data_IF_761781324009
#
_entry.id   IF_761781324009
#
_cell.length_a   1.000
_cell.length_b   1.000
_cell.length_c   1.000
_cell.angle_alpha   90.00
_cell.angle_beta   90.00
_cell.angle_gamma   90.00
#
_symmetry.space_group_name_H-M   'P 1'
#
loop_
_entity.id
_entity.type
_entity.pdbx_description
1 polymer ?
#
# COMPACT_ATOMS: atom_id res chain seq x y z
N UNK A 1 -5.45 -4.70 -27.01
CA UNK A 1 -6.54 -4.47 -26.49
C UNK A 1 -7.40 -5.33 -26.18
N UNK A 2 -7.18 -5.91 -24.92
CA UNK A 2 -8.02 -7.39 -24.02
C UNK A 2 -7.03 -6.46 -22.90
N UNK A 3 -9.50 -6.51 -21.36
CA UNK A 3 -9.08 -6.25 -20.48
C UNK A 3 -7.78 -5.90 -19.77
N UNK A 4 -7.74 -4.72 -19.02
CA UNK A 4 -7.13 -4.15 -17.99
C UNK A 4 -8.36 -3.61 -16.88
N UNK A 5 -8.12 -3.77 -15.91
CA UNK A 5 -8.62 -4.48 -14.36
C UNK A 5 -9.56 -2.59 -14.29
N UNK A 6 -11.03 -2.90 -14.46
CA UNK A 6 -12.02 -1.99 -13.23
C UNK A 6 -11.54 -2.37 -12.12
N UNK A 7 -10.69 -2.57 -11.48
CA UNK A 7 -10.38 -2.88 -10.30
C UNK A 7 -11.08 -1.41 -9.39
N UNK A 8 -11.66 -0.91 -9.86
CA UNK A 8 -12.30 0.53 -9.01
C UNK A 8 -13.72 -0.58 -8.46
N UNK A 9 -13.70 -1.68 -7.37
CA UNK A 9 -14.80 -1.85 -6.50
C UNK A 9 -15.41 -0.67 -5.65
N UNK A 10 -16.40 -0.36 -6.62
CA UNK A 10 -17.19 0.96 -5.90
C UNK A 10 -17.68 0.49 -4.92
N UNK A 11 -18.40 1.40 -3.44
CA UNK A 11 -18.66 0.98 -2.23
C UNK A 11 -20.04 0.33 -2.36
N UNK A 12 -20.24 -0.55 -3.30
CA UNK A 12 -21.40 -1.28 -3.23
C UNK A 12 -21.41 -2.74 -2.33
N UNK A 13 -22.52 -2.02 -0.88
CA UNK A 13 -23.40 -3.47 -0.80
C UNK A 13 -23.20 -4.74 0.06
N UNK A 14 -21.86 -5.26 -0.43
CA UNK A 14 -21.56 -6.55 0.52
C UNK A 14 -20.59 -5.70 1.78
N UNK A 15 -21.14 -5.63 2.51
CA UNK A 15 -20.06 -5.90 3.92
C UNK A 15 -19.34 -5.32 4.23
N UNK A 16 -19.20 -3.68 4.26
CA UNK A 16 -18.35 -2.92 4.93
C UNK A 16 -18.33 -3.42 6.55
N UNK A 17 -18.49 -4.31 6.84
CA UNK A 17 -19.07 -4.67 8.64
C UNK A 17 -17.76 -5.67 9.17
N UNK A 18 -16.72 -5.87 8.84
CA UNK A 18 -15.94 -6.22 9.60
C UNK A 18 -14.68 -5.40 9.69
N UNK A 19 -14.40 -5.86 11.22
CA UNK A 19 -12.88 -4.52 11.12
C UNK A 19 -11.63 -5.20 10.13
N UNK A 20 -11.32 -4.46 9.46
CA UNK A 20 -9.77 -4.77 8.59
C UNK A 20 -8.79 -4.95 9.43
N UNK A 21 -7.67 -5.65 8.94
CA UNK A 21 -6.33 -6.05 10.01
C UNK A 21 -5.80 -5.11 9.94
N UNK A 22 -5.64 -4.25 8.86
CA UNK A 22 -4.74 -3.46 8.29
C UNK A 22 -5.58 -2.34 6.80
N UNK A 23 -5.50 -1.32 7.44
CA UNK A 23 -5.90 0.21 6.86
C UNK A 23 -4.50 0.73 6.12
N UNK A 24 -4.03 1.29 5.05
CA UNK A 24 -3.16 2.23 4.47
C UNK A 24 -4.19 3.32 3.65
N UNK A 25 -3.37 4.36 4.18
CA UNK A 25 -3.99 5.74 3.87
C UNK A 25 -3.18 5.90 2.58
N UNK A 26 -3.38 5.82 1.44
CA UNK A 26 -2.64 6.62 0.30
C UNK A 26 -2.05 5.28 -0.52
N UNK A 27 -2.27 5.15 -1.83
CA UNK A 27 -1.67 4.17 -2.81
C UNK A 27 -0.46 4.94 -3.72
N UNK A 28 0.14 5.90 -2.95
CA UNK A 28 1.83 5.93 -3.26
C UNK A 28 2.69 4.84 -3.05
N UNK A 29 4.09 4.96 -3.80
CA UNK A 29 4.73 4.12 -3.87
C UNK A 29 4.97 3.39 -2.44
N UNK A 30 5.22 4.51 -1.32
CA UNK A 30 5.12 3.89 0.14
C UNK A 30 4.08 2.75 0.81
N UNK A 31 2.55 3.63 0.71
CA UNK A 31 1.40 3.24 0.89
C UNK A 31 2.06 1.60 0.14
N UNK A 32 1.53 1.36 -1.54
CA UNK A 32 1.19 0.53 -1.75
C UNK A 32 2.59 -0.83 -1.40
N UNK A 33 3.79 -0.31 -1.27
CA UNK A 33 5.03 -1.00 -0.85
C UNK A 33 4.76 -1.84 0.91
N UNK A 34 4.22 -1.04 1.70
CA UNK A 34 3.73 -1.25 2.80
C UNK A 34 2.60 -2.53 2.65
N UNK A 35 1.23 -2.37 2.07
CA UNK A 35 0.55 -2.75 1.53
C UNK A 35 1.11 -4.23 1.13
N UNK A 36 2.24 -4.36 -0.05
CA UNK A 36 3.00 -5.50 -0.09
C UNK A 36 2.92 -6.53 0.76
N UNK A 37 3.72 -5.95 1.51
CA UNK A 37 4.19 -6.48 2.79
C UNK A 37 3.25 -7.28 3.79
N UNK A 38 2.38 -6.36 4.23
CA UNK A 38 1.10 -6.82 4.99
C UNK A 38 0.55 -8.04 4.86
N UNK A 39 -0.15 -7.85 3.39
CA UNK A 39 -0.80 -8.92 2.16
C UNK A 39 0.00 -9.80 2.36
N UNK A 40 0.90 -10.10 2.24
CA UNK A 40 2.17 -11.10 1.85
C UNK A 40 2.31 -11.92 3.30
N UNK A 41 2.26 -11.40 4.18
CA UNK A 41 2.05 -12.09 5.78
C UNK A 41 0.85 -12.45 6.12
N UNK A 42 -0.45 -12.29 5.34
CA UNK A 42 -1.52 -12.63 5.34
C UNK A 42 -2.48 -11.51 5.94
N UNK A 43 -1.98 -10.47 5.98
CA UNK A 43 -2.95 -9.60 6.88
C UNK A 43 -3.84 -9.29 5.60
N UNK A 44 -5.08 -8.89 6.17
CA UNK A 44 -6.06 -8.53 5.59
C UNK A 44 -5.94 -6.85 5.24
N UNK A 45 -5.76 -6.70 4.25
CA UNK A 45 -4.86 -5.35 4.14
C UNK A 45 -5.92 -4.77 2.60
N UNK A 46 -6.48 -3.24 3.32
CA UNK A 46 -7.00 -2.64 2.54
C UNK A 46 -6.39 -1.15 2.05
N UNK A 47 -6.06 -0.75 1.39
CA UNK A 47 -5.62 0.83 0.38
C UNK A 47 -6.20 1.65 0.15
N UNK A 48 -6.91 2.44 0.96
CA UNK A 48 -8.02 3.69 0.10
C UNK A 48 -6.68 4.90 -0.36
N UNK A 49 -7.14 5.12 -2.03
CA UNK A 49 -6.56 6.06 -2.50
C UNK A 49 -7.29 6.82 -3.62
N UNK A 50 -6.79 8.13 -4.20
CA UNK A 50 -7.76 9.29 -4.68
C UNK A 50 -6.74 8.94 -5.96
N UNK A 51 -6.12 8.35 -6.50
CA UNK A 51 -5.06 8.28 -7.58
C UNK A 51 -4.34 9.45 -8.22
N UNK A 52 -4.37 10.07 -7.47
CA UNK A 52 -2.80 11.47 -7.46
C UNK A 52 -1.36 11.15 -7.26
N UNK A 53 -1.31 10.11 -6.72
CA UNK A 53 0.32 10.11 -6.97
C UNK A 53 1.30 10.70 -7.47
N UNK A 54 1.73 11.99 -7.03
CA UNK A 54 2.88 12.60 -7.43
C UNK A 54 3.81 11.82 -8.66
N UNK A 55 3.89 10.78 -8.53
CA UNK A 55 5.28 10.08 -9.41
C UNK A 55 4.01 9.94 -10.59
N UNK A 56 2.70 9.67 -10.75
CA UNK A 56 2.01 9.76 -11.87
C UNK A 56 2.12 10.90 -12.95
N UNK A 57 2.69 11.93 -12.20
CA UNK A 57 2.70 12.95 -13.30
C UNK A 57 3.96 13.42 -13.58
N UNK A 58 4.88 12.89 -13.02
CA UNK A 58 6.74 12.73 -13.36
C UNK A 58 6.76 11.87 -15.02
N UNK A 59 7.68 12.65 -15.93
CA UNK A 59 7.63 12.75 -17.29
C UNK A 59 8.49 10.81 -17.17
N UNK A 60 9.44 10.68 -16.47
CA UNK A 60 10.10 9.55 -16.35
C UNK A 60 10.84 9.17 -14.87
N UNK A 61 10.89 7.93 -14.48
CA UNK A 61 11.12 7.36 -13.17
C UNK A 61 12.47 6.96 -13.75
N UNK A 62 14.08 7.62 -13.47
CA UNK A 62 15.41 7.23 -14.55
C UNK A 62 16.19 6.29 -13.13
N UNK A 63 15.86 6.61 -11.65
CA UNK A 63 16.93 5.83 -10.76
C UNK A 63 16.38 5.32 -10.12
N UNK A 64 14.87 4.15 -10.43
CA UNK A 64 14.68 2.96 -9.26
C UNK A 64 15.54 1.63 -9.52
N UNK A 65 16.10 1.54 -9.23
CA UNK A 65 16.91 0.11 -9.09
C UNK A 65 16.19 -1.15 -9.86
N UNK A 66 16.45 -1.68 -10.96
CA UNK A 66 15.88 -2.79 -11.26
C UNK A 66 15.91 -2.39 -12.82
N UNK A 67 15.85 -1.03 -13.02
CA UNK A 67 15.04 -0.47 -14.27
C UNK A 67 16.23 0.18 -14.81
N UNK A 68 17.34 -0.31 -15.55
CA UNK A 68 18.76 0.11 -16.49
C UNK A 68 18.26 1.57 -17.29
N UNK A 69 17.27 1.64 -17.88
CA UNK A 69 17.29 2.44 -18.59
C UNK A 69 15.79 3.71 -17.98
N UNK A 70 15.80 3.46 -16.94
CA UNK A 70 14.19 4.27 -16.10
C UNK A 70 13.25 3.00 -16.93
N UNK A 71 12.02 3.70 -16.50
CA UNK A 71 10.50 3.08 -16.44
C UNK A 71 9.65 4.79 -16.45
N UNK A 72 8.46 4.24 -17.27
CA UNK A 72 7.70 5.63 -17.28
C UNK A 72 6.74 5.22 -15.70
N UNK A 73 6.37 6.17 -15.30
CA UNK A 73 6.34 6.43 -13.97
C UNK A 73 4.86 5.98 -13.84
N UNK A 74 3.78 6.18 -14.14
CA UNK A 74 2.21 5.46 -14.99
C UNK A 74 2.93 3.60 -14.80
N UNK A 75 3.17 3.45 -15.58
CA UNK A 75 3.68 1.94 -16.08
C UNK A 75 4.08 1.62 -14.66
N UNK A 76 4.95 2.14 -14.08
CA UNK A 76 5.58 1.39 -12.10
C UNK A 76 4.66 1.30 -11.72
N UNK A 77 3.65 2.36 -11.23
CA UNK A 77 2.91 2.54 -10.41
C UNK A 77 1.83 1.49 -10.92
N UNK A 78 1.00 1.07 -12.01
CA UNK A 78 0.07 0.12 -12.13
C UNK A 78 0.63 -1.04 -12.01
N UNK A 79 2.15 -1.52 -12.06
CA UNK A 79 2.40 -2.38 -11.91
C UNK A 79 2.66 -2.59 -10.26
N UNK A 80 2.79 -1.89 -9.48
CA UNK A 80 3.23 -2.26 -7.95
C UNK A 80 1.91 -1.98 -8.03
N UNK A 81 0.80 -1.85 -8.21
CA UNK A 81 -0.61 -1.78 -7.64
C UNK A 81 -0.93 -3.36 -8.14
N UNK A 82 -0.79 -3.42 -9.58
CA UNK A 82 -1.06 -5.16 -9.50
C UNK A 82 -0.65 -5.99 -9.06
N UNK A 83 0.89 -5.90 -8.60
CA UNK A 83 1.49 -7.05 -7.96
C UNK A 83 0.98 -6.83 -6.65
N UNK A 84 0.65 -5.52 -5.75
CA UNK A 84 -0.27 -5.82 -4.39
C UNK A 84 -1.54 -6.46 -4.43
N UNK A 85 -2.40 -6.20 -5.42
CA UNK A 85 -3.53 -6.90 -5.91
C UNK A 85 -2.90 -8.59 -6.01
N UNK A 86 -2.43 -8.89 -6.81
CA UNK A 86 -1.37 -9.99 -7.17
C UNK A 86 -1.52 -10.94 -5.21
N UNK A 87 -1.31 -10.34 -4.28
CA UNK A 87 -0.70 -11.17 -3.04
C UNK A 87 -1.84 -10.63 -2.48
N UNK A 88 -3.41 -10.04 -2.80
CA UNK A 88 -4.72 -10.34 -2.01
C UNK A 88 -4.88 -8.83 -1.59
N UNK A 89 -3.93 -7.49 -1.81
CA UNK A 89 -4.63 -6.27 -1.12
C UNK A 89 -5.80 -5.79 -2.12
N UNK A 90 -6.45 -5.80 -1.42
CA UNK A 90 -7.70 -4.82 -1.36
C UNK A 90 -7.40 -3.63 -1.81
N UNK A 91 -8.21 -2.77 -3.09
CA UNK A 91 -7.72 -1.29 -3.21
C UNK A 91 -9.39 -0.59 -3.45
N UNK A 92 -9.36 0.54 -2.56
CA UNK A 92 -10.73 1.41 -3.27
C UNK A 92 -10.49 3.02 -3.06
N UNK A 93 -11.07 2.74 -3.96
CA UNK A 93 -10.68 4.64 -4.72
C UNK A 93 -11.69 5.75 -3.54
N UNK A 94 -11.20 6.66 -2.68
CA UNK A 94 -11.61 7.18 -1.53
C UNK A 94 -10.34 8.67 -1.24
N UNK A 95 -10.68 9.71 -0.66
CA UNK A 95 -9.96 10.48 0.27
C UNK A 95 -10.77 10.30 1.74
N UNK A 96 -9.73 10.00 2.47
CA UNK A 96 -9.54 9.85 3.82
C UNK A 96 -9.85 11.02 4.65
N UNK A 97 -10.69 11.36 5.04
CA UNK A 97 -11.22 12.77 5.83
C UNK A 97 -11.16 12.79 7.03
N UNK A 98 -10.92 11.72 8.02
CA UNK A 98 -10.84 12.07 9.42
C UNK A 98 -10.59 10.03 9.44
N UNK A 99 -9.87 10.37 10.69
CA UNK A 99 -9.65 9.18 11.74
C UNK A 99 -9.90 8.94 13.39
N UNK A 100 -10.30 8.12 13.63
CA UNK A 100 -10.87 8.04 15.19
C UNK A 100 -10.63 6.94 16.02
N UNK A 101 -10.32 7.03 17.22
CA UNK A 101 -10.17 5.78 18.36
C UNK A 101 -11.79 4.90 17.92
N UNK A 102 -11.48 3.62 17.89
CA UNK A 102 -12.83 2.93 17.95
C UNK A 102 -12.41 1.66 18.77
N UNK A 103 -13.15 1.74 20.23
CA UNK A 103 -13.19 0.86 20.91
C UNK A 103 -14.14 -0.45 20.59
N UNK A 104 -13.61 -1.81 20.40
CA UNK A 104 -14.99 -2.64 20.18
C UNK A 104 -15.40 -2.96 21.46
N UNK A 105 -17.16 -2.65 21.58
CA UNK A 105 -17.45 -2.61 22.66
C UNK A 105 -17.45 -3.96 23.14
N UNK A 106 -17.25 -4.25 25.06
CA UNK A 106 -16.58 -5.21 25.59
C UNK A 106 -17.65 -6.72 24.68
N UNK A 107 -16.69 -7.68 24.72
CA UNK A 107 -17.51 -9.11 24.04
C UNK A 107 -18.80 -9.69 25.21
N UNK A 108 -19.87 -9.26 24.71
CA UNK A 108 -20.57 -10.06 25.22
C UNK A 108 -20.99 -11.53 23.91
N UNK A 109 -20.25 -11.96 23.72
CA UNK A 109 -20.70 -13.31 22.70
C UNK A 109 -20.53 -14.64 23.56
N UNK A 110 -21.41 -15.32 24.05
CA UNK A 110 -21.98 -16.25 24.11
C UNK A 110 -20.99 -17.62 23.67
N UNK A 111 -20.13 -18.30 24.60
CA UNK A 111 -18.60 -18.59 23.97
C UNK A 111 -19.02 -19.90 22.82
N UNK A 112 -18.40 -19.99 22.06
CA UNK A 112 -17.86 -21.02 21.18
C UNK A 112 -17.13 -19.94 19.99
N UNK A 113 -15.81 -19.90 19.90
CA UNK A 113 -14.44 -19.86 19.29
C UNK A 113 -13.88 -18.58 19.65
N UNK A 114 -12.54 -18.88 20.22
CA UNK A 114 -11.81 -17.76 20.35
C UNK A 114 -10.60 -17.61 19.10
N UNK A 115 -11.04 -15.98 18.41
CA UNK A 115 -10.61 -15.00 18.29
C UNK A 115 -11.53 -13.60 18.25
N UNK A 116 -12.05 -13.27 19.11
CA UNK A 116 -12.31 -11.64 19.57
C UNK A 116 -11.51 -11.52 19.24
N UNK A 117 -10.74 -10.13 18.63
CA UNK A 117 -9.74 -9.09 18.22
C UNK A 117 -10.67 -7.96 19.06
N UNK A 118 -10.12 -8.19 20.78
CA UNK A 118 -10.97 -7.14 21.59
C UNK A 118 -9.71 -6.15 21.95
N UNK A 119 -9.05 -5.44 20.90
CA UNK A 119 -8.13 -4.43 20.64
C UNK A 119 -8.09 -3.23 20.09
N UNK A 120 -7.69 -1.95 20.85
CA UNK A 120 -7.45 -0.57 20.33
C UNK A 120 -7.80 -1.00 18.66
N UNK A 121 -8.74 0.00 17.70
CA UNK A 121 -9.10 0.01 16.36
C UNK A 121 -9.21 1.04 16.19
N UNK A 122 -8.79 1.59 15.08
CA UNK A 122 -9.80 3.43 13.96
C UNK A 122 -10.72 2.69 13.48
N UNK A 123 -11.65 4.07 13.20
CA UNK A 123 -12.40 4.32 12.28
C UNK A 123 -11.78 5.00 11.38
N UNK A 124 -11.95 4.81 10.04
CA UNK A 124 -11.53 5.81 9.08
C UNK A 124 -12.98 6.39 8.09
N UNK A 125 -13.09 7.63 8.43
CA UNK A 125 -13.67 8.26 7.38
C UNK A 125 -13.52 8.79 6.03
N UNK A 126 -14.41 8.11 5.00
CA UNK A 126 -13.48 7.93 3.26
C UNK A 126 -14.50 8.74 2.71
N UNK A 127 -13.88 9.86 2.36
CA UNK A 127 -14.95 10.51 1.12
C UNK A 127 -15.42 9.51 -0.14
N UNK A 128 -15.65 9.75 -0.89
CA UNK A 128 -16.03 9.18 -2.20
C UNK A 128 -15.61 10.11 -2.83
N UNK A 129 -14.59 9.46 -4.49
CA UNK A 129 -14.21 10.52 -5.33
C UNK A 129 -15.77 11.20 -6.94
N UNK A 130 -16.41 10.75 -5.93
CA UNK A 130 -17.60 10.77 -6.80
C UNK A 130 -18.90 11.25 -5.48
N UNK A 131 -19.01 12.27 -6.33
CA UNK A 131 -20.69 12.72 -4.60
C UNK A 131 -20.03 12.68 -3.49
N UNK A 132 -20.89 13.04 -2.15
CA UNK A 132 -20.85 13.93 -1.55
C UNK A 132 -20.76 12.29 -0.21
N UNK A 133 -20.95 11.40 -0.67
CA UNK A 133 -20.87 10.26 0.11
C UNK A 133 -20.41 9.64 0.68
N UNK A 134 -19.99 9.47 1.84
CA UNK A 134 -18.81 8.70 2.66
C UNK A 134 -18.83 7.66 3.33
N UNK A 135 -18.30 7.02 3.66
CA UNK A 135 -17.80 5.43 4.10
C UNK A 135 -17.08 5.58 5.29
N UNK A 136 -17.48 4.41 6.22
CA UNK A 136 -16.85 4.73 7.54
C UNK A 136 -15.98 3.23 6.69
N UNK A 137 -14.50 3.00 7.76
CA UNK A 137 -13.95 1.68 7.53
C UNK A 137 -13.26 1.54 8.72
N UNK A 138 -13.51 0.73 9.44
CA UNK A 138 -13.01 0.14 10.66
C UNK A 138 -11.68 -0.56 10.68
N UNK A 139 -10.51 0.21 11.33
CA UNK A 139 -9.29 -1.23 11.37
C UNK A 139 -8.73 -1.49 12.03
N UNK A 140 -7.81 -2.22 12.75
CA UNK A 140 -6.87 -2.59 13.96
C UNK A 140 -5.56 -1.88 13.60
N UNK A 141 -5.27 -1.76 12.73
CA UNK A 141 -4.08 -0.96 12.41
C UNK A 141 -3.86 -0.01 11.23
N UNK A 142 -3.38 1.59 11.03
CA UNK A 142 -3.14 2.23 10.09
C UNK A 142 -2.11 2.50 9.59
N UNK A 143 -1.44 3.03 8.40
CA UNK A 143 -0.28 3.15 7.66
C UNK A 143 -0.84 4.63 7.30
N UNK A 144 -0.25 5.25 7.84
CA UNK A 144 -0.02 6.41 7.04
C UNK A 144 0.71 7.10 6.16
N UNK A 145 0.41 6.73 4.59
CA UNK A 145 1.52 6.59 3.62
C UNK A 145 0.81 7.92 2.59
N UNK A 146 0.07 8.90 3.03
CA UNK A 146 -0.45 10.02 2.12
C UNK A 146 1.04 11.35 1.74
N UNK A 147 0.33 12.14 1.18
CA UNK A 147 1.20 13.12 1.17
C UNK A 147 1.75 14.05 2.63
N UNK A 148 2.02 14.95 2.39
CA UNK A 148 2.20 15.78 4.05
C UNK A 148 1.31 16.12 4.64
N UNK A 149 -0.37 16.31 4.11
CA UNK A 149 -1.46 16.55 4.66
C UNK A 149 -2.41 15.46 5.15
N UNK A 150 -2.19 15.51 6.48
CA UNK A 150 -2.52 14.83 7.73
C UNK A 150 -3.47 15.13 8.56
N UNK A 151 -4.25 16.56 7.59
CA UNK A 151 -5.14 16.74 8.98
C UNK A 151 -6.55 15.74 9.25
N UNK A 152 -6.63 14.59 8.24
CA UNK A 152 -7.33 13.73 8.89
C UNK A 152 -7.12 12.45 9.84
N UNK A 153 -5.57 13.35 11.03
CA UNK A 153 -5.57 12.54 12.45
C UNK A 153 -5.91 13.56 13.15
N UNK A 154 -6.27 14.94 13.03
CA UNK A 154 -6.75 15.82 13.70
C UNK A 154 -7.24 15.28 15.26
N UNK A 155 -7.32 14.88 16.28
CA UNK A 155 -8.07 14.51 17.60
C UNK A 155 -7.47 13.15 17.76
N UNK A 156 -6.18 12.34 17.28
CA UNK A 156 -5.77 11.78 17.24
C UNK A 156 -4.17 12.25 18.29
N UNK A 157 -3.82 11.85 19.18
CA UNK A 157 -2.52 12.62 20.05
C UNK A 157 -1.11 11.83 19.49
N UNK A 158 -1.29 12.13 18.21
CA UNK A 158 0.08 11.86 17.62
C UNK A 158 1.00 12.69 17.39
N UNK A 159 1.94 12.87 17.85
CA UNK A 159 3.20 13.86 17.55
C UNK A 159 3.18 14.39 16.18
N UNK A 160 3.36 15.71 15.80
CA UNK A 160 3.59 16.07 15.07
C UNK A 160 4.74 17.22 14.94
N UNK A 161 5.04 17.12 13.62
CA UNK A 161 6.12 18.32 13.17
C UNK A 161 5.94 19.18 12.65
N UNK A 162 5.87 20.76 12.78
CA UNK A 162 5.91 21.56 11.39
C UNK A 162 7.40 21.70 11.04
N UNK A 163 7.18 21.66 9.61
CA UNK A 163 8.36 22.40 8.66
C UNK A 163 8.08 23.29 7.22
N UNK A 164 7.75 25.02 7.93
CA UNK A 164 7.00 25.57 6.84
C UNK A 164 5.54 25.37 6.94
N UNK A 165 4.74 25.10 5.14
CA UNK A 165 4.10 24.96 5.29
C UNK A 165 3.24 23.36 5.05
N UNK A 166 4.12 22.36 5.65
CA UNK A 166 4.17 20.83 5.92
C UNK A 166 4.20 20.43 6.72
N UNK A 167 3.01 19.31 7.11
CA UNK A 167 3.15 18.77 8.18
C UNK A 167 3.79 17.01 8.41
N UNK A 168 4.52 16.70 9.19
CA UNK A 168 4.96 15.38 9.32
C UNK A 168 4.38 14.88 11.12
N UNK A 169 4.58 13.32 10.31
CA UNK A 169 3.82 12.83 12.06
C UNK A 169 5.49 12.49 12.45
N UNK A 170 5.85 12.36 13.61
CA UNK A 170 6.51 11.89 14.38
C UNK A 170 6.93 10.49 14.36
N UNK A 171 7.96 10.09 14.56
CA UNK A 171 7.99 8.16 14.65
C UNK A 171 9.37 7.81 15.27
N UNK A 172 9.53 6.56 15.49
CA UNK A 172 10.80 5.77 16.23
C UNK A 172 11.86 5.39 15.67
N UNK A 173 11.92 5.60 14.54
CA UNK A 173 13.16 5.21 13.48
C UNK A 173 12.48 4.00 12.51
N UNK A 174 11.65 3.14 12.55
CA UNK A 174 11.06 2.38 11.97
C UNK A 174 9.93 2.44 11.65
N UNK A 175 9.00 3.89 11.87
CA UNK A 175 7.69 4.02 11.44
C UNK A 175 6.50 3.67 12.22
N UNK A 176 6.37 3.33 13.67
CA UNK A 176 5.51 3.63 14.45
C UNK A 176 5.49 5.17 14.83
N UNK A 177 4.18 5.28 15.79
CA UNK A 177 3.51 6.52 16.01
C UNK A 177 3.84 6.62 17.70
N UNK A 178 3.67 7.94 18.04
CA UNK A 178 3.50 8.02 19.51
C UNK A 178 1.87 7.30 20.19
N UNK A 179 1.01 6.76 18.60
CA UNK A 179 -0.15 5.97 19.04
C UNK A 179 0.00 4.60 18.90
N UNK A 180 -0.12 3.24 19.39
CA UNK A 180 -0.22 2.09 19.37
C UNK A 180 -1.22 2.08 17.89
N UNK A 181 -0.70 0.93 16.88
CA UNK A 181 -1.63 0.25 16.19
C UNK A 181 -1.58 1.61 14.91
N UNK A 182 -1.04 2.92 14.81
CA UNK A 182 -0.72 4.16 13.62
C UNK A 182 0.57 3.91 13.38
N UNK A 183 0.50 3.98 11.95
CA UNK A 183 1.98 4.16 11.49
C UNK A 183 2.08 5.06 10.68
N UNK A 184 3.41 5.34 9.64
CA UNK A 184 3.67 6.54 9.14
C UNK A 184 4.78 5.87 8.16
N UNK A 185 4.35 6.35 6.52
CA UNK A 185 5.36 5.67 5.65
C UNK A 185 5.67 6.87 4.87
N UNK A 186 6.61 7.06 4.06
CA UNK A 186 6.83 8.10 3.07
C UNK A 186 7.05 9.52 3.43
N UNK A 187 6.38 10.01 2.73
CA UNK A 187 6.77 11.20 3.01
C UNK A 187 6.16 12.00 4.17
N UNK A 188 4.95 11.50 4.31
CA UNK A 188 4.20 12.22 6.17
C UNK A 188 5.28 11.61 7.16
N UNK A 189 6.43 10.93 7.00
CA UNK A 189 7.07 10.53 7.50
C UNK A 189 8.74 11.34 7.52
N UNK A 190 8.72 12.33 6.95
CA UNK A 190 9.28 13.63 6.53
C UNK A 190 10.79 12.80 5.67
N UNK A 191 10.50 11.28 5.16
CA UNK A 191 11.32 10.98 4.49
C UNK A 191 12.00 11.67 2.92
N UNK A 192 13.11 11.79 2.54
CA UNK A 192 13.89 11.99 1.17
C UNK A 192 12.77 12.01 -0.15
N UNK A 193 12.75 13.03 -0.58
CA UNK A 193 11.79 12.64 -1.63
C UNK A 193 11.81 11.94 -3.23
N UNK A 194 12.16 10.27 -2.90
CA UNK A 194 12.73 9.82 -4.26
C UNK A 194 11.95 8.11 -4.08
N UNK A 195 11.23 7.64 -5.26
CA UNK A 195 10.84 6.75 -5.36
C UNK A 195 11.11 5.76 -4.43
N UNK A 196 12.32 5.49 -4.45
CA UNK A 196 12.90 3.87 -3.77
C UNK A 196 13.27 4.51 -2.73
N UNK A 197 13.66 5.70 -2.02
CA UNK A 197 13.50 5.73 -0.83
C UNK A 197 11.82 5.37 -0.20
N UNK A 198 11.18 6.38 -0.76
CA UNK A 198 9.24 5.53 -0.41
C UNK A 198 8.82 4.30 -0.33
N UNK A 199 9.77 3.49 -1.15
CA UNK A 199 9.58 1.57 -1.03
C UNK A 199 9.91 1.40 -0.22
N UNK A 200 11.65 1.92 0.18
CA UNK A 200 12.06 1.68 1.03
C UNK A 200 11.89 1.40 2.21
N UNK A 201 11.40 3.07 2.53
CA UNK A 201 10.26 3.18 4.05
C UNK A 201 9.09 2.30 4.24
N UNK A 202 8.67 2.36 3.09
CA UNK A 202 7.39 1.53 2.74
C UNK A 202 7.29 -0.21 3.26
N UNK A 203 8.20 -0.81 2.90
CA UNK A 203 8.59 -1.75 2.81
C UNK A 203 9.40 -2.08 4.88
N UNK A 204 9.74 -1.26 5.19
CA UNK A 204 10.53 -1.19 6.66
C UNK A 204 8.73 -1.24 7.71
N UNK A 205 8.56 0.17 7.36
CA UNK A 205 6.65 0.08 8.14
C UNK A 205 5.89 -0.87 7.66
N UNK A 206 5.94 -1.68 6.63
CA UNK A 206 5.01 -3.06 7.00
C UNK A 206 6.03 -4.09 7.46
N UNK A 207 6.88 -4.31 7.68
CA UNK A 207 7.78 -5.29 8.12
C UNK A 207 7.33 -5.17 9.70
N UNK A 208 7.94 -3.65 10.12
CA UNK A 208 7.50 -3.13 11.36
C UNK A 208 6.18 -3.52 12.04
N UNK A 209 5.32 -3.79 10.97
CA UNK A 209 3.99 -4.25 11.55
C UNK A 209 3.37 -5.22 11.42
N UNK A 210 3.85 -5.82 10.59
CA UNK A 210 4.14 -7.57 10.57
C UNK A 210 4.58 -8.22 11.91
N UNK A 211 5.50 -7.41 12.29
CA UNK A 211 6.10 -8.07 13.72
C UNK A 211 5.22 -7.36 14.66
N UNK A 212 4.51 -6.74 14.72
CA UNK A 212 3.88 -6.06 15.54
C UNK A 212 2.60 -6.87 15.96
N UNK A 213 2.12 -7.64 14.98
CA UNK A 213 0.82 -8.17 14.43
C UNK A 213 1.21 -9.78 14.73
N UNK A 214 2.30 -10.25 15.37
CA UNK A 214 2.88 -11.32 16.03
C UNK A 214 2.58 -12.36 14.58
N UNK A 215 2.12 -12.06 13.45
CA UNK A 215 2.49 -12.94 12.11
C UNK A 215 3.61 -13.82 11.36
N UNK A 216 3.54 -14.55 11.73
CA UNK A 216 4.42 -15.59 11.26
C UNK A 216 5.30 -15.10 10.34
N UNK A 217 6.50 -14.34 10.60
CA UNK A 217 7.99 -13.91 9.45
C UNK A 217 7.78 -14.90 8.04
N UNK A 218 7.76 -14.19 6.76
CA UNK A 218 7.97 -14.78 5.63
C UNK A 218 9.50 -14.50 4.91
N UNK A 219 9.97 -15.18 3.97
CA UNK A 219 10.88 -14.46 3.02
C UNK A 219 10.16 -14.27 1.78
N UNK A 220 11.24 -12.85 1.30
CA UNK A 220 10.88 -12.84 -0.27
C UNK A 220 11.52 -13.30 -1.09
N UNK A 221 12.10 -14.45 -0.66
CA UNK A 221 12.17 -15.65 -1.80
C UNK A 221 12.04 -17.11 -1.43
N UNK A 222 12.29 -17.94 -2.16
CA UNK A 222 12.33 -19.59 -2.32
C UNK A 222 13.23 -19.82 -3.28
N UNK A 223 13.61 -21.00 -2.67
CA UNK A 223 14.93 -21.94 -2.40
C UNK A 223 14.29 -22.89 -3.33
N UNK A 224 15.68 -23.49 -3.86
CA UNK A 224 15.34 -24.86 -4.77
C UNK A 224 15.32 -25.92 -3.98
N UNK A 225 14.18 -26.91 -4.23
CA UNK A 225 14.20 -28.16 -4.11
C UNK A 225 15.80 -28.76 -3.06
N UNK A 226 15.80 -29.20 -1.95
CA UNK A 226 17.03 -30.31 -1.43
C UNK A 226 17.57 -28.73 -0.73
N UNK A 227 17.75 -27.37 -1.32
CA UNK A 227 18.40 -26.80 -0.81
C UNK A 227 18.96 -26.78 0.95
N UNK A 228 17.65 -26.41 1.59
CA UNK A 228 18.07 -27.14 3.51
C UNK A 228 17.87 -28.62 3.52
N UNK A 229 17.50 -29.09 2.87
CA UNK A 229 16.88 -30.61 3.35
C UNK A 229 18.31 -32.01 2.97
N UNK A 230 18.40 -31.11 1.69
CA UNK A 230 19.60 -32.50 1.10
C UNK A 230 20.95 -32.09 2.25
N UNK A 231 21.00 -31.06 2.81
CA UNK A 231 21.96 -30.71 4.15
C UNK A 231 21.68 -31.64 4.96
N UNK A 232 20.51 -31.84 5.25
CA UNK A 232 19.90 -32.53 6.99
C UNK A 232 19.67 -31.39 7.70
N UNK A 233 18.98 -30.55 7.38
CA UNK A 233 18.40 -28.83 8.20
C UNK A 233 16.87 -28.91 7.73
N UNK A 234 16.83 -28.69 8.66
CA UNK A 234 14.98 -28.13 8.34
C UNK A 234 14.66 -26.87 7.24
N UNK A 235 13.97 -26.65 6.64
CA UNK A 235 13.36 -25.27 6.01
C UNK A 235 13.24 -24.96 7.51
N UNK A 236 13.73 -23.28 6.90
CA UNK A 236 13.08 -22.16 7.99
C UNK A 236 12.04 -21.65 8.16
N UNK A 237 11.39 -21.20 9.21
CA UNK A 237 10.15 -21.02 9.26
C UNK A 237 10.08 -19.77 7.89
N UNK A 238 8.82 -19.55 6.89
CA UNK A 238 8.45 -18.64 5.81
C UNK A 238 9.59 -18.70 4.84
N UNK A 239 10.17 -19.71 4.89
CA UNK A 239 10.98 -20.42 3.50
C UNK A 239 10.04 -21.37 3.02
N UNK A 240 10.65 -21.44 1.44
CA UNK A 240 9.50 -22.20 0.95
C UNK A 240 10.83 -23.36 0.24
N UNK A 241 10.62 -24.62 -0.04
CA UNK A 241 11.43 -24.90 -1.12
C UNK A 241 11.05 -25.45 -2.60
N UNK A 242 11.03 -25.07 -3.54
CA UNK A 242 10.78 -25.47 -4.52
C UNK A 242 10.97 -26.38 -5.44
N UNK A 243 10.32 -27.06 -6.72
CA UNK A 243 11.45 -27.92 -7.49
C UNK A 243 11.17 -26.98 -9.01
N UNK A 244 12.10 -27.76 -9.23
CA UNK A 244 13.02 -27.25 -10.82
C UNK A 244 11.64 -27.10 -12.02
N UNK A 245 10.52 -27.53 -11.59
CA UNK A 245 9.44 -27.28 -12.71
C UNK A 245 8.65 -26.23 -12.24
N UNK A 246 8.74 -26.62 -10.84
CA UNK A 246 7.60 -25.15 -10.09
C UNK A 246 8.61 -23.35 -10.17
N UNK A 247 9.90 -23.64 -10.16
CA UNK A 247 10.97 -22.18 -10.25
C UNK A 247 10.94 -22.14 -11.57
N UNK A 248 10.60 -22.96 -12.74
CA UNK A 248 10.44 -22.80 -14.08
C UNK A 248 9.44 -22.57 -14.77
N UNK A 249 8.10 -22.59 -13.75
CA UNK A 249 6.76 -22.04 -13.57
C UNK A 249 6.75 -20.47 -13.23
N UNK A 250 7.38 -20.72 -12.40
CA UNK A 250 7.16 -19.08 -11.28
C UNK A 250 8.03 -18.08 -12.38
N UNK A 251 9.65 -18.66 -13.15
CA UNK A 251 10.06 -17.68 -14.20
C UNK A 251 9.33 -17.24 -15.87
N UNK A 252 8.83 -18.41 -16.34
CA UNK A 252 8.08 -17.97 -17.36
C UNK A 252 6.98 -16.77 -17.26
N UNK A 253 6.52 -17.04 -15.99
CA UNK A 253 4.97 -15.94 -15.44
C UNK A 253 5.41 -14.83 -15.67
N UNK A 254 6.78 -14.88 -14.64
CA UNK A 254 7.49 -13.25 -14.75
C UNK A 254 8.19 -12.37 -15.86
N UNK A 255 8.63 -13.73 -16.89
CA UNK A 255 8.80 -13.40 -18.22
C UNK A 255 7.60 -12.24 -19.17
N UNK A 256 6.73 -13.23 -18.81
CA UNK A 256 5.31 -13.01 -19.70
C UNK A 256 4.79 -11.97 -19.13
N UNK A 257 4.61 -11.74 -18.17
CA UNK A 257 3.82 -10.41 -17.27
C UNK A 257 4.83 -9.23 -17.76
N UNK A 258 6.29 -8.85 -18.13
CA UNK A 258 7.32 -8.23 -18.09
C UNK A 258 7.04 -7.71 -19.40
N UNK A 259 6.76 -8.79 -20.55
CA UNK A 259 6.80 -8.75 -21.87
C UNK A 259 5.21 -7.90 -21.96
N UNK A 260 4.67 -8.36 -21.24
CA UNK A 260 2.89 -7.78 -21.46
C UNK A 260 3.24 -6.53 -21.17
N UNK A 261 3.68 -6.05 -19.79
CA UNK A 261 3.84 -4.31 -19.40
C UNK A 261 4.40 -3.57 -20.40
N UNK A 262 5.23 -4.43 -20.83
CA UNK A 262 6.72 -3.52 -21.96
C UNK A 262 6.47 -3.69 -23.51
N UNK A 263 5.21 -3.97 -23.57
CA UNK A 263 5.08 -4.49 -25.04
C UNK A 263 4.28 -3.35 -26.07
N UNK A 264 3.71 -2.47 -25.54
CA UNK A 264 2.86 -1.09 -25.70
C UNK A 264 3.48 0.28 -24.84
N UNK A 265 3.66 1.36 -24.99
CA UNK A 265 3.72 2.73 -24.48
C UNK A 265 2.43 2.37 -23.61
N UNK A 266 2.55 3.51 -22.23
CA UNK A 266 1.58 3.48 -21.70
C UNK A 266 -0.18 4.56 -22.34
N UNK A 267 -1.20 3.88 -22.35
CA UNK A 267 -2.27 4.27 -22.90
C UNK A 267 -2.60 5.80 -22.57
N UNK A 268 -2.52 5.68 -21.69
CA UNK A 268 -2.75 7.27 -20.59
C UNK A 268 -1.41 8.15 -21.44
N UNK A 269 -1.77 9.71 -21.63
CA UNK A 269 -1.48 10.65 -21.96
C UNK A 269 -0.62 10.98 -20.39
N UNK A 270 0.58 11.90 -20.83
CA UNK A 270 0.98 12.40 -19.38
C UNK A 270 0.54 13.39 -19.14
N UNK A 271 -0.53 13.53 -18.08
CA UNK A 271 -1.14 14.52 -16.97
C UNK A 271 0.27 15.06 -16.40
N UNK A 272 -0.10 16.56 -16.33
CA UNK A 272 0.99 17.71 -16.17
C UNK A 272 0.60 18.25 -14.57
N UNK A 273 1.22 19.20 -13.63
CA UNK A 273 0.75 19.29 -12.42
C UNK A 273 -0.61 20.18 -13.14
N UNK A 274 -1.42 20.21 -12.03
CA UNK A 274 -2.77 21.13 -12.48
C UNK A 274 -2.59 22.58 -12.65
N UNK A 275 -1.67 23.52 -11.92
CA UNK A 275 -1.35 24.51 -12.38
C UNK A 275 -0.80 25.00 -13.58
N UNK A 276 -0.87 23.66 -14.50
CA UNK A 276 -0.71 23.78 -16.03
C UNK A 276 -1.30 23.89 -17.24
N UNK A 277 -2.59 23.21 -16.39
CA UNK A 277 -3.62 22.87 -17.59
C UNK A 277 -4.12 24.26 -18.28
N UNK A 278 -4.24 25.26 -17.50
CA UNK A 278 -4.30 26.91 -18.08
C UNK A 278 -2.76 27.21 -19.15
N UNK A 279 -2.00 26.64 -19.99
CA UNK A 279 -1.11 27.28 -20.79
C UNK A 279 -1.47 27.43 -22.19
N UNK A 280 -1.15 29.23 -22.31
CA UNK A 280 -1.06 29.86 -23.68
C UNK A 280 -0.43 29.25 -24.66
N UNK A 281 0.61 27.85 -24.24
CA UNK A 281 1.51 27.26 -24.96
C UNK A 281 1.00 25.84 -25.93
N UNK A 282 -0.36 25.66 -25.13
CA UNK A 282 -1.08 24.61 -25.88
C UNK A 282 -0.63 23.18 -25.58
N UNK A 283 -0.49 22.66 -24.41
CA UNK A 283 0.21 21.95 -23.80
C UNK A 283 -0.66 21.02 -23.62
N UNK A 284 -1.90 21.09 -23.49
CA UNK A 284 -3.40 20.66 -23.23
C UNK A 284 -4.44 21.28 -24.33
N UNK A 285 -5.01 19.52 -24.81
CA UNK A 285 -6.60 20.00 -25.65
C UNK A 285 -7.22 20.46 -24.72
N UNK A 286 -8.37 21.43 -25.18
CA UNK A 286 -9.65 21.33 -24.34
C UNK A 286 -10.40 19.89 -24.69
N UNK A 287 -11.33 19.80 -23.51
CA UNK A 287 -11.87 18.12 -23.33
C UNK A 287 -12.40 17.57 -24.35
#
# INVERSE_FOLDING_TARGET
>A
MSGRSESDIEWNGASTTGVREVLVVGGGVAGLTAALFTARAGLDTLVVNHGESILRRNAHLENFPGFPAGVNPRLFADMLEAQTTRNGVDHRTGRVAGLEHFESADGEGDGASGDDASGPGFVATVGSAEGDDTHEVAAERVVVASWSDVDYLDGLDVDLREAGSKTYVDEDGFGRTSVAGLYVAGRSAERYHQAIVSAGHGAEVGITLVHDSETPFYHDWVTPEGYFTDRGREVPPGCEEVSETERRARERESMAAMREYFSELHAERQRTHPSLVEDEVGRVEEE
#
